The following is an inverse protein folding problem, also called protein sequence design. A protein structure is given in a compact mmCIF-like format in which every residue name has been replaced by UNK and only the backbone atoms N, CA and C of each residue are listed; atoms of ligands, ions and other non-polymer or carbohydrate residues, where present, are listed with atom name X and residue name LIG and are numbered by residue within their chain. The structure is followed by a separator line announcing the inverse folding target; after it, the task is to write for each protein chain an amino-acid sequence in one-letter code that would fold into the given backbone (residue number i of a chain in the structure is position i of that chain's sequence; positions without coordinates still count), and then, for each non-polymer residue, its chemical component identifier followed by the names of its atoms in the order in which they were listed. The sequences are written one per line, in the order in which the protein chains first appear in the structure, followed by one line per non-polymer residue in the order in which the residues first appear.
data_IF_208201312406
#
_entry.id   IF_208201312406
#
_cell.length_a   1.000
_cell.length_b   1.000
_cell.length_c   1.000
_cell.angle_alpha   90.00
_cell.angle_beta   90.00
_cell.angle_gamma   90.00
#
_symmetry.space_group_name_H-M   'P 1'
#
loop_
_entity.id
_entity.type
_entity.pdbx_description
1 polymer ?
#
# COMPACT_ATOMS: atom_id res chain seq x y z
N UNK A 1 0.70 12.47 2.11
CA UNK A 1 -0.62 11.95 2.74
C UNK A 1 -0.60 10.17 3.23
N UNK A 2 -0.98 9.76 4.60
CA UNK A 2 -1.20 8.61 5.18
C UNK A 2 -2.80 8.11 4.61
N UNK A 3 -2.61 6.74 3.95
CA UNK A 3 -3.48 5.58 3.45
C UNK A 3 -3.13 4.47 4.44
N UNK A 4 -4.78 4.32 4.88
CA UNK A 4 -4.71 3.24 6.16
C UNK A 4 -6.25 2.30 5.59
N UNK A 5 -5.39 1.16 5.51
CA UNK A 5 -6.50 0.35 5.64
C UNK A 5 -7.24 -0.74 6.82
N UNK A 6 -7.74 -1.78 7.18
CA UNK A 6 -8.14 -2.59 8.52
C UNK A 6 -6.53 -3.12 8.50
N UNK A 7 -6.04 -3.08 7.79
CA UNK A 7 -5.12 -4.43 7.96
C UNK A 7 -3.28 -3.35 8.47
N UNK A 8 -3.64 -2.18 8.15
CA UNK A 8 -2.08 -1.33 8.26
C UNK A 8 -2.05 0.01 7.65
N UNK A 9 -0.94 0.72 8.23
CA UNK A 9 -1.20 2.17 7.01
C UNK A 9 0.33 2.57 6.70
N UNK A 10 0.17 3.27 5.54
CA UNK A 10 1.69 3.64 5.18
C UNK A 10 1.42 5.66 4.59
N UNK A 11 2.64 6.02 4.85
CA UNK A 11 2.72 6.97 4.05
C UNK A 11 3.25 7.47 2.78
N UNK A 12 2.98 8.00 2.42
CA UNK A 12 3.97 8.51 0.77
C UNK A 12 3.18 10.07 0.10
N UNK A 13 3.65 10.53 -0.51
CA UNK A 13 3.81 11.70 -1.91
C UNK A 13 2.13 11.01 -2.41
N UNK A 14 1.51 12.02 -2.97
CA UNK A 14 0.30 11.84 -3.64
C UNK A 14 0.19 12.77 -5.08
N UNK A 15 -0.15 11.90 -6.06
CA UNK A 15 -0.34 12.89 -7.62
C UNK A 15 -1.86 12.75 -7.35
N UNK A 16 -2.35 13.91 -7.79
CA UNK A 16 -4.39 14.09 -8.01
C UNK A 16 -4.18 13.97 -9.70
N UNK A 17 -4.80 13.32 -10.23
CA UNK A 17 -4.67 12.88 -12.02
C UNK A 17 -5.86 12.39 -12.33
N UNK A 18 -6.46 12.71 -12.92
CA UNK A 18 -8.03 12.40 -13.99
C UNK A 18 -8.00 11.07 -14.68
N UNK A 19 -6.92 10.45 -14.53
CA UNK A 19 -6.42 9.18 -15.22
C UNK A 19 -6.89 8.07 -14.17
N UNK A 20 -7.46 8.34 -13.06
CA UNK A 20 -7.69 7.12 -12.16
C UNK A 20 -8.98 7.34 -11.97
N UNK A 21 -10.14 6.40 -11.71
CA UNK A 21 -11.68 6.67 -11.89
C UNK A 21 -11.97 7.36 -10.04
N UNK A 22 -12.56 8.40 -9.88
CA UNK A 22 -13.20 8.77 -9.01
C UNK A 22 -13.37 8.04 -7.96
N UNK A 23 -12.66 8.14 -6.55
CA UNK A 23 -13.18 6.81 -5.32
C UNK A 23 -12.14 6.07 -5.54
N UNK A 24 -11.29 6.08 -6.09
CA UNK A 24 -10.01 4.65 -6.12
C UNK A 24 -8.72 5.62 -6.50
N UNK A 25 -7.57 4.73 -5.74
CA UNK A 25 -6.20 5.00 -5.83
C UNK A 25 -5.26 4.01 -6.30
N UNK A 26 -4.29 4.67 -6.94
CA UNK A 26 -3.30 4.06 -7.74
C UNK A 26 -2.03 3.84 -6.86
N UNK A 27 -1.38 2.72 -6.56
CA UNK A 27 -0.57 3.08 -5.61
C UNK A 27 0.90 1.52 -5.85
N UNK A 28 1.55 1.78 -6.67
CA UNK A 28 2.66 1.45 -7.67
C UNK A 28 3.36 0.04 -6.00
N UNK A 29 3.69 -1.54 -6.58
CA UNK A 29 3.91 -1.94 -6.05
C UNK A 29 5.41 -1.91 -5.89
N UNK A 30 6.65 -2.73 -5.18
CA UNK A 30 7.67 -2.74 -5.27
C UNK A 30 8.98 -1.86 -4.61
N UNK A 31 8.17 -1.14 -3.64
CA UNK A 31 9.06 -0.04 -2.62
C UNK A 31 8.39 -0.59 -1.60
N UNK A 32 9.34 -0.50 -0.30
CA UNK A 32 9.66 -0.25 0.53
C UNK A 32 10.11 -1.76 1.63
N UNK A 33 11.06 -2.24 0.53
CA UNK A 33 11.58 -3.57 1.17
C UNK A 33 12.62 -3.32 2.65
N UNK A 34 12.33 -4.44 3.15
CA UNK A 34 13.07 -4.16 4.67
C UNK A 34 13.67 -5.50 4.96
N UNK A 35 14.02 -6.26 4.07
CA UNK A 35 14.65 -7.71 4.07
C UNK A 35 16.37 -7.07 4.03
N UNK A 36 17.30 -8.58 4.27
CA UNK A 36 18.48 -8.32 4.31
C UNK A 36 19.34 -8.33 2.93
N UNK A 37 18.62 -7.44 2.40
CA UNK A 37 19.00 -7.36 0.51
C UNK A 37 19.79 -5.44 0.60
N UNK A 38 20.44 -5.27 0.02
CA UNK A 38 20.98 -4.34 -0.12
C UNK A 38 20.71 -3.58 -1.33
N UNK A 39 20.65 -4.06 -2.38
CA UNK A 39 20.27 -3.43 -3.70
C UNK A 39 18.59 -2.72 -3.38
N UNK A 40 17.70 -4.08 -2.98
CA UNK A 40 16.15 -3.96 -2.81
C UNK A 40 15.72 -3.13 -2.18
N UNK A 41 16.50 -3.12 -0.78
CA UNK A 41 15.97 -2.07 0.63
C UNK A 41 16.83 -0.14 -0.30
N UNK A 42 17.52 -0.14 -1.04
CA UNK A 42 18.15 1.34 -1.38
C UNK A 42 17.15 2.74 -2.23
N UNK A 43 15.62 1.97 -2.70
CA UNK A 43 14.92 3.10 -2.99
C UNK A 43 14.38 3.61 -2.16
N UNK A 44 14.38 2.77 -1.14
CA UNK A 44 12.81 3.37 0.40
C UNK A 44 11.72 2.96 -0.68
N UNK A 45 11.06 4.37 0.13
CA UNK A 45 9.42 4.25 -0.05
C UNK A 45 8.50 3.61 0.28
N UNK A 46 7.16 3.81 0.49
CA UNK A 46 6.38 3.02 0.99
C UNK A 46 5.95 1.94 0.04
N UNK A 47 5.36 0.44 1.27
CA UNK A 47 5.41 -0.80 0.76
C UNK A 47 3.84 -0.75 0.73
N UNK A 48 3.05 -0.56 -0.54
CA UNK A 48 1.71 -1.26 -0.42
C UNK A 48 1.12 -2.21 0.46
N UNK A 49 2.40 -3.42 0.02
CA UNK A 49 1.77 -4.59 0.71
C UNK A 49 1.38 -4.15 2.29
N UNK A 50 1.75 -3.87 2.89
CA UNK A 50 1.59 -2.99 4.07
C UNK A 50 -0.38 -2.63 5.01
N UNK A 51 -1.04 -2.42 3.62
CA UNK A 51 -2.40 -2.11 3.39
C UNK A 51 -2.88 -3.62 3.32
N UNK A 52 -2.18 -4.66 2.87
CA UNK A 52 -3.36 -5.97 3.09
C UNK A 52 -3.13 -7.49 3.64
N UNK A 53 -3.43 -7.77 3.88
CA UNK A 53 -3.61 -8.99 5.28
C UNK A 53 -2.60 -9.89 5.11
N UNK A 54 -2.29 -10.33 6.26
CA UNK A 54 -1.15 -11.62 6.44
C UNK A 54 -1.88 -12.61 6.85
N UNK A 55 -3.33 -12.64 6.92
CA UNK A 55 -3.60 -13.57 7.88
C UNK A 55 -4.18 -14.81 6.67
N UNK A 56 -4.18 -15.90 7.40
CA UNK A 56 -4.32 -17.30 6.40
C UNK A 56 -5.64 -17.37 6.12
N UNK A 57 -6.43 -16.74 7.48
CA UNK A 57 -7.98 -17.08 7.08
C UNK A 57 -8.18 -15.96 5.63
N UNK A 58 -7.73 -15.11 5.04
CA UNK A 58 -8.33 -13.79 4.55
C UNK A 58 -7.50 -14.83 3.04
N UNK A 59 -7.47 -15.67 2.67
CA UNK A 59 -6.61 -16.23 1.39
C UNK A 59 -8.08 -16.31 0.40
N UNK A 60 -7.93 -16.18 -0.28
CA UNK A 60 -8.86 -16.40 -1.97
C UNK A 60 -9.09 -18.55 -1.35
N UNK A 61 -10.19 -19.06 -1.34
CA UNK A 61 -10.58 -19.77 -0.66
C UNK A 61 -10.36 -20.72 -1.59
N UNK A 62 -10.32 -20.37 -3.05
CA UNK A 62 -10.32 -21.95 -3.84
C UNK A 62 -9.03 -22.34 -4.55
N UNK A 63 -8.24 -21.15 -4.66
CA UNK A 63 -7.38 -20.95 -5.37
C UNK A 63 -5.87 -20.72 -4.31
N UNK A 64 -6.22 -20.33 -2.64
CA UNK A 64 -5.34 -19.99 -1.97
C UNK A 64 -4.49 -19.01 -2.42
N UNK A 65 -5.15 -17.72 -3.00
CA UNK A 65 -4.50 -16.34 -3.86
C UNK A 65 -4.63 -15.25 -2.28
N UNK A 66 -3.78 -14.80 -2.08
CA UNK A 66 -3.12 -13.05 -1.81
C UNK A 66 -4.71 -12.33 -2.58
N UNK A 67 -4.83 -11.62 -1.59
CA UNK A 67 -5.96 -10.15 -2.21
C UNK A 67 -5.29 -9.13 -2.34
N UNK A 68 -4.21 -8.66 -2.94
CA UNK A 68 -3.37 -7.47 -3.13
C UNK A 68 -3.94 -6.47 -3.70
N UNK A 69 -5.35 -6.30 -4.78
CA UNK A 69 -5.81 -5.59 -5.26
C UNK A 69 -7.71 -5.20 -4.29
N UNK A 70 -8.04 -4.09 -4.87
CA UNK A 70 -9.29 -3.69 -3.94
C UNK A 70 -9.55 -3.11 -2.75
N UNK A 71 -8.37 -3.02 -1.74
CA UNK A 71 -8.51 -3.14 -0.53
C UNK A 71 -8.91 -1.64 -0.36
N UNK A 72 -9.59 -1.61 0.40
CA UNK A 72 -10.48 -0.57 1.16
C UNK A 72 -9.85 0.08 2.05
N UNK A 73 -9.25 1.49 1.71
CA UNK A 73 -8.64 2.71 2.28
C UNK A 73 -9.31 3.63 3.03
N UNK A 74 -8.66 4.39 4.03
CA UNK A 74 -8.92 5.84 4.05
C UNK A 74 -7.82 6.74 3.84
N UNK A 75 -7.87 7.50 3.45
CA UNK A 75 -6.56 8.73 3.17
C UNK A 75 -6.88 9.75 3.97
N UNK A 76 -5.98 10.39 4.35
CA UNK A 76 -5.74 12.13 5.64
C UNK A 76 -4.50 12.71 4.95
N UNK A 77 -4.63 14.21 5.15
CA UNK A 77 -3.61 14.93 5.15
C UNK A 77 -2.36 14.46 6.33
N UNK A 78 -1.20 14.37 6.03
CA UNK A 78 -0.09 14.43 7.19
C UNK A 78 0.46 15.57 7.41
N UNK A 79 1.01 16.02 8.20
CA UNK A 79 1.99 17.61 8.06
C UNK A 79 3.42 17.16 7.37
N UNK A 80 3.62 17.69 6.86
CA UNK A 80 5.19 17.09 6.73
C UNK A 80 5.88 17.95 7.10
N UNK A 81 6.71 17.79 8.15
CA UNK A 81 7.75 18.56 9.05
C UNK A 81 8.41 19.48 7.75
N UNK A 82 8.67 20.92 7.90
CA UNK A 82 9.07 21.91 7.23
C UNK A 82 11.00 21.53 7.50
#
# INVERSE_FOLDING_TARGET
VRVTSKDGAIETGVQITDDVSPGTVAIPHGWGHRGGWQLANRPGGANVNELTSNAAADLERLAGMSVLNGVAVRIESVDVPV
#
